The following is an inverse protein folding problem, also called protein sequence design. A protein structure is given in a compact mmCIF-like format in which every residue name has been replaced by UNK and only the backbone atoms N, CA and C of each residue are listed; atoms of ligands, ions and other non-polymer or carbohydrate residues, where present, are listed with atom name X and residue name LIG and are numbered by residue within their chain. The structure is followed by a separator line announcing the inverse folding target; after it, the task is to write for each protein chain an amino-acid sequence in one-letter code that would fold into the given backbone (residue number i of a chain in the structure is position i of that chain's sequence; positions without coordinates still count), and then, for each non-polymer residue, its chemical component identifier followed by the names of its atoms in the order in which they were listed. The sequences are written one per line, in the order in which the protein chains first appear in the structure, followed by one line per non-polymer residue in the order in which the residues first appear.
data_IF_131294729125
#
_entry.id   IF_131294729125
#
_cell.length_a   1.000
_cell.length_b   1.000
_cell.length_c   1.000
_cell.angle_alpha   90.00
_cell.angle_beta   90.00
_cell.angle_gamma   90.00
#
_symmetry.space_group_name_H-M   'P 1'
#
loop_
_entity.id
_entity.type
_entity.pdbx_description
1 polymer ?
#
# COMPACT_ATOMS: atom_id res chain seq x y z
N UNK A 1 11.62 22.70 -54.62
CA UNK A 1 11.51 21.51 -54.75
C UNK A 1 12.97 20.53 -54.86
N UNK A 2 13.75 20.60 -55.53
CA UNK A 2 14.57 19.57 -55.23
C UNK A 2 15.71 19.98 -53.71
N UNK A 3 15.93 20.97 -53.64
CA UNK A 3 16.32 21.65 -52.24
C UNK A 3 15.64 20.96 -50.88
N UNK A 4 14.16 21.22 -50.75
CA UNK A 4 13.55 20.72 -49.91
C UNK A 4 13.61 19.32 -49.42
N UNK A 5 13.60 18.44 -50.44
CA UNK A 5 13.73 17.06 -50.63
C UNK A 5 14.66 16.20 -50.11
N UNK A 6 16.38 17.36 -50.64
CA UNK A 6 17.61 17.09 -50.18
C UNK A 6 17.80 17.39 -48.69
N UNK A 7 17.26 18.52 -48.33
CA UNK A 7 17.51 18.43 -46.66
C UNK A 7 16.61 17.46 -45.79
N UNK A 8 15.23 16.94 -46.61
CA UNK A 8 14.76 16.03 -45.75
C UNK A 8 15.62 14.69 -45.51
N UNK A 9 16.16 14.12 -46.94
CA UNK A 9 16.76 13.10 -47.19
C UNK A 9 18.11 12.81 -46.42
N UNK A 10 18.24 14.30 -46.02
CA UNK A 10 19.68 14.50 -45.49
C UNK A 10 19.39 14.04 -43.60
N UNK A 11 18.37 14.70 -43.42
CA UNK A 11 17.87 14.23 -41.79
C UNK A 11 17.52 12.92 -41.65
N UNK A 12 17.02 11.96 -43.03
CA UNK A 12 16.39 10.63 -42.89
C UNK A 12 18.03 9.59 -42.57
N UNK A 13 19.31 10.17 -43.25
CA UNK A 13 20.26 9.59 -43.27
C UNK A 13 21.03 10.05 -41.83
N UNK A 14 20.66 10.94 -40.88
CA UNK A 14 21.09 11.26 -39.53
C UNK A 14 20.83 10.15 -38.61
N UNK A 15 21.52 9.34 -37.81
CA UNK A 15 21.06 8.55 -36.79
C UNK A 15 20.98 8.52 -35.42
N UNK A 16 21.68 10.04 -35.36
CA UNK A 16 21.42 10.83 -34.29
C UNK A 16 20.34 11.95 -34.02
N UNK A 17 19.90 11.43 -35.00
CA UNK A 17 18.00 12.66 -35.02
C UNK A 17 16.94 12.38 -34.22
N UNK A 18 16.84 13.38 -33.04
CA UNK A 18 15.77 13.38 -32.52
C UNK A 18 14.01 13.24 -32.44
N UNK A 19 13.75 12.41 -32.17
CA UNK A 19 11.74 12.55 -32.52
C UNK A 19 11.53 13.97 -32.53
N UNK A 20 12.16 14.64 -31.48
CA UNK A 20 11.59 16.45 -32.21
C UNK A 20 12.50 16.72 -33.30
N UNK A 21 13.27 16.32 -33.98
CA UNK A 21 13.71 16.74 -35.16
C UNK A 21 12.94 16.03 -36.34
N UNK A 22 12.60 15.11 -36.11
CA UNK A 22 12.23 14.22 -37.38
C UNK A 22 10.43 14.09 -37.54
N UNK A 23 9.46 14.37 -36.34
CA UNK A 23 8.44 14.62 -36.44
C UNK A 23 7.96 15.40 -36.92
N UNK A 24 8.44 16.69 -37.60
CA UNK A 24 7.54 17.67 -38.01
C UNK A 24 8.16 17.70 -39.31
N UNK A 25 9.16 16.83 -39.88
CA UNK A 25 9.49 16.68 -41.09
C UNK A 25 8.84 15.45 -42.33
N UNK A 26 8.15 14.65 -41.32
CA UNK A 26 6.88 13.78 -41.88
C UNK A 26 6.44 14.70 -42.77
N UNK A 27 5.17 15.36 -42.26
CA UNK A 27 4.34 16.23 -42.65
C UNK A 27 4.66 16.27 -44.11
N UNK A 28 5.71 17.39 -44.04
CA UNK A 28 6.40 17.89 -45.53
C UNK A 28 7.14 16.93 -46.18
N UNK A 29 7.81 15.51 -45.71
CA UNK A 29 7.80 14.69 -47.19
C UNK A 29 6.02 14.17 -47.37
N UNK A 30 5.14 13.64 -46.71
CA UNK A 30 4.11 12.99 -47.01
C UNK A 30 2.88 13.96 -48.40
N UNK A 31 3.60 15.44 -47.75
CA UNK A 31 3.42 16.57 -48.90
C UNK A 31 3.64 16.59 -50.08
N UNK A 32 5.04 16.30 -50.15
CA UNK A 32 6.07 16.07 -51.36
C UNK A 32 5.36 14.50 -52.34
N UNK A 33 5.23 13.69 -51.33
CA UNK A 33 4.35 12.22 -52.13
C UNK A 33 3.45 13.03 -52.82
N UNK A 34 2.15 14.13 -51.84
CA UNK A 34 1.13 13.87 -52.83
C UNK A 34 1.21 14.53 -54.11
N UNK A 35 2.15 15.59 -53.66
CA UNK A 35 2.59 16.63 -55.15
C UNK A 35 3.35 15.47 -56.06
N UNK A 36 3.98 15.09 -55.84
CA UNK A 36 4.75 13.64 -56.76
C UNK A 36 3.81 12.57 -57.59
N UNK A 37 2.85 12.05 -56.81
CA UNK A 37 1.74 11.19 -57.28
C UNK A 37 0.57 12.11 -57.78
N UNK A 38 0.59 13.61 -57.65
CA UNK A 38 -0.25 14.56 -58.96
C UNK A 38 0.38 14.56 -59.84
N UNK A 39 1.53 15.14 -59.81
CA UNK A 39 2.57 14.88 -61.31
C UNK A 39 2.64 14.18 -61.87
N UNK A 40 2.86 12.43 -61.64
CA UNK A 40 2.97 11.38 -62.15
C UNK A 40 1.49 11.57 -63.10
N UNK A 41 0.24 11.84 -62.15
CA UNK A 41 -1.23 11.28 -62.95
C UNK A 41 -1.05 12.07 -64.35
N UNK A 42 -0.75 13.72 -63.70
CA UNK A 42 -1.02 14.58 -65.00
C UNK A 42 -0.13 14.39 -66.25
N UNK A 43 1.27 13.22 -65.66
CA UNK A 43 2.53 13.16 -67.09
C UNK A 43 1.31 12.01 -67.80
N UNK A 44 0.98 11.44 -66.87
CA UNK A 44 0.39 10.15 -67.66
C UNK A 44 -0.92 10.81 -68.04
N UNK A 45 -2.01 11.37 -67.75
CA UNK A 45 -2.66 11.95 -68.81
C UNK A 45 -2.34 12.73 -69.76
N UNK A 46 -0.35 13.54 -69.98
CA UNK A 46 -0.23 14.00 -71.01
C UNK A 46 0.25 12.64 -72.02
N UNK A 47 0.65 11.36 -71.64
CA UNK A 47 1.67 10.73 -72.46
C UNK A 47 0.03 10.38 -72.99
N UNK A 48 -0.93 9.96 -72.33
CA UNK A 48 -2.09 9.24 -73.69
C UNK A 48 -2.67 10.08 -73.99
N UNK A 49 -2.94 11.72 -74.08
CA UNK A 49 -3.53 12.56 -74.99
C UNK A 49 -2.48 12.91 -75.99
N UNK A 50 -0.92 12.24 -75.62
CA UNK A 50 -0.12 12.49 -77.24
C UNK A 50 0.10 11.87 -78.01
N UNK A 51 -0.45 10.45 -77.33
CA UNK A 51 -0.45 9.17 -78.12
C UNK A 51 -1.25 9.41 -79.74
N UNK A 52 -2.37 10.75 -79.67
CA UNK A 52 -3.64 10.54 -80.54
C UNK A 52 -2.83 11.89 -81.65
N UNK A 53 -1.35 11.99 -81.50
CA UNK A 53 -0.73 13.07 -82.37
C UNK A 53 -0.40 12.56 -83.42
N UNK A 54 0.23 13.10 -84.42
CA UNK A 54 1.11 13.01 -85.75
C UNK A 54 2.39 13.49 -85.68
N UNK A 55 2.76 13.87 -84.36
CA UNK A 55 4.01 13.76 -84.41
C UNK A 55 4.80 12.40 -83.55
N UNK A 56 5.99 11.60 -84.21
CA UNK A 56 6.22 10.54 -83.81
C UNK A 56 7.26 10.82 -82.34
N UNK A 57 8.12 11.72 -82.49
CA UNK A 57 8.85 12.18 -81.36
C UNK A 57 8.25 12.90 -79.70
N UNK A 58 7.11 13.34 -80.07
CA UNK A 58 6.17 13.74 -79.10
C UNK A 58 5.86 12.85 -77.70
N UNK A 59 5.41 11.21 -78.32
CA UNK A 59 5.46 10.29 -76.96
C UNK A 59 6.63 9.60 -76.58
N UNK A 60 7.90 9.96 -77.11
CA UNK A 60 9.22 9.57 -76.49
C UNK A 60 9.53 10.39 -75.20
N UNK A 61 9.37 11.69 -75.57
CA UNK A 61 9.46 12.78 -74.50
C UNK A 61 8.53 12.77 -73.62
N UNK A 62 7.33 12.49 -73.56
CA UNK A 62 6.07 11.90 -72.70
C UNK A 62 6.67 11.15 -72.08
N UNK A 63 7.24 10.08 -72.77
CA UNK A 63 7.05 9.04 -71.78
C UNK A 63 8.38 8.98 -71.05
N UNK A 64 9.49 9.50 -71.54
CA UNK A 64 10.48 10.40 -70.75
C UNK A 64 10.41 10.84 -69.21
N UNK A 65 9.31 11.44 -69.40
CA UNK A 65 8.59 12.39 -68.65
C UNK A 65 7.96 11.41 -67.69
N UNK A 66 6.85 10.68 -67.83
CA UNK A 66 6.04 9.93 -67.45
C UNK A 66 7.17 9.20 -66.35
N UNK A 67 8.10 8.64 -66.92
CA UNK A 67 9.15 8.05 -66.06
C UNK A 67 9.51 8.43 -64.83
N UNK A 68 10.68 9.83 -65.16
CA UNK A 68 10.60 10.58 -64.42
C UNK A 68 9.60 10.65 -63.47
N UNK A 69 8.74 11.17 -63.36
CA UNK A 69 7.41 11.33 -62.01
C UNK A 69 7.17 10.20 -61.38
N UNK A 70 7.04 9.05 -62.00
CA UNK A 70 6.99 7.84 -61.81
C UNK A 70 8.34 7.11 -60.46
N UNK A 71 9.77 7.75 -61.15
CA UNK A 71 10.73 8.05 -60.18
C UNK A 71 10.37 8.41 -59.21
N UNK A 72 10.04 9.87 -59.31
CA UNK A 72 9.92 10.83 -57.93
C UNK A 72 8.84 10.06 -56.94
N UNK A 73 7.63 9.60 -57.67
CA UNK A 73 6.95 9.13 -56.33
C UNK A 73 7.30 8.23 -55.71
N UNK A 74 7.96 6.80 -56.20
CA UNK A 74 9.00 5.71 -55.35
C UNK A 74 9.96 6.32 -54.49
N UNK A 75 10.83 7.71 -54.99
CA UNK A 75 11.93 8.36 -54.01
C UNK A 75 11.32 8.93 -52.81
N UNK A 76 9.98 9.60 -52.87
CA UNK A 76 9.13 10.09 -51.98
C UNK A 76 8.33 9.03 -51.25
N UNK A 77 7.86 7.77 -51.53
CA UNK A 77 7.57 6.77 -50.82
C UNK A 77 8.59 5.72 -49.84
N UNK A 78 9.99 5.95 -50.73
CA UNK A 78 10.58 5.36 -49.61
C UNK A 78 11.19 6.28 -48.50
N UNK A 79 11.17 7.64 -48.95
CA UNK A 79 11.72 9.09 -47.71
C UNK A 79 10.59 8.89 -46.98
N UNK A 80 9.35 8.99 -46.83
CA UNK A 80 8.05 8.91 -45.94
C UNK A 80 8.21 7.64 -45.32
N UNK A 81 8.48 6.62 -45.63
CA UNK A 81 8.99 5.09 -45.36
C UNK A 81 9.77 4.77 -43.87
N UNK A 82 11.16 5.42 -44.20
CA UNK A 82 12.38 5.65 -43.73
C UNK A 82 12.58 7.02 -42.81
N UNK A 83 11.80 7.93 -43.19
CA UNK A 83 11.03 8.96 -41.94
C UNK A 83 10.64 7.95 -40.83
N UNK A 84 8.95 7.66 -41.06
CA UNK A 84 8.51 6.65 -40.19
C UNK A 84 8.98 5.61 -39.23
N UNK A 85 10.24 4.78 -40.08
CA UNK A 85 10.89 3.93 -38.98
C UNK A 85 11.97 4.68 -38.32
N UNK A 86 12.91 6.16 -38.61
CA UNK A 86 13.60 6.58 -37.93
C UNK A 86 12.72 7.33 -36.76
N UNK A 87 11.79 7.80 -36.93
CA UNK A 87 10.95 8.42 -35.87
C UNK A 87 10.48 7.50 -35.01
N UNK A 88 9.86 6.23 -35.77
CA UNK A 88 9.48 5.15 -34.24
C UNK A 88 11.11 4.81 -33.42
N UNK A 89 12.10 4.57 -33.90
CA UNK A 89 13.35 3.99 -33.65
C UNK A 89 14.04 5.10 -32.71
N UNK A 90 13.62 6.77 -32.73
CA UNK A 90 14.48 7.56 -32.15
C UNK A 90 12.93 7.73 -30.58
N UNK A 91 12.05 7.61 -31.11
CA UNK A 91 10.89 7.43 -29.96
C UNK A 91 11.12 6.44 -28.70
N UNK A 92 11.67 5.39 -29.44
CA UNK A 92 11.69 4.31 -28.49
C UNK A 92 13.23 4.39 -27.92
N UNK A 93 14.23 4.69 -28.42
CA UNK A 93 15.32 5.51 -28.33
C UNK A 93 15.15 5.89 -26.60
N UNK A 94 14.42 7.50 -26.89
CA UNK A 94 14.48 8.34 -25.87
C UNK A 94 13.74 7.77 -24.39
N UNK A 95 12.52 6.98 -25.19
CA UNK A 95 11.73 6.29 -24.01
C UNK A 95 12.58 5.03 -23.32
N UNK A 96 13.36 4.64 -23.92
CA UNK A 96 14.47 3.92 -22.75
C UNK A 96 15.23 4.47 -22.08
N UNK A 97 16.00 5.95 -22.73
CA UNK A 97 16.71 6.73 -21.87
C UNK A 97 16.34 7.48 -21.07
N UNK A 98 14.72 7.59 -20.67
CA UNK A 98 14.11 7.89 -19.75
C UNK A 98 13.76 6.78 -18.63
N UNK A 99 13.86 5.68 -19.02
CA UNK A 99 13.28 4.42 -18.45
C UNK A 99 14.79 4.16 -17.10
N UNK A 100 15.77 4.16 -18.45
CA UNK A 100 17.50 4.14 -17.43
C UNK A 100 17.81 5.31 -16.82
N UNK A 101 17.35 6.37 -17.19
CA UNK A 101 17.21 7.88 -16.05
C UNK A 101 16.48 7.09 -14.93
N UNK A 102 14.89 6.89 -14.95
CA UNK A 102 14.58 7.12 -13.98
C UNK A 102 15.10 5.71 -13.01
N UNK A 103 15.14 4.94 -13.51
CA UNK A 103 15.61 2.96 -12.79
C UNK A 103 17.17 3.77 -12.34
N UNK A 104 18.11 4.81 -12.52
CA UNK A 104 19.67 5.46 -12.06
C UNK A 104 18.81 5.70 -10.88
N UNK A 105 18.09 6.89 -10.78
CA UNK A 105 18.18 7.68 -9.81
C UNK A 105 17.38 7.08 -8.80
N UNK A 106 16.72 5.73 -9.01
CA UNK A 106 15.55 5.30 -7.98
C UNK A 106 16.84 4.30 -7.22
N UNK A 107 17.72 3.76 -8.21
CA UNK A 107 18.90 3.22 -7.07
C UNK A 107 19.87 3.60 -6.47
N UNK A 108 20.37 4.97 -6.82
CA UNK A 108 20.74 5.66 -5.89
C UNK A 108 19.94 6.21 -5.20
N UNK A 109 18.84 6.57 -4.96
CA UNK A 109 18.19 6.57 -3.30
C UNK A 109 18.11 5.93 -2.74
N UNK A 110 17.74 4.44 -3.47
CA UNK A 110 17.74 3.12 -2.67
C UNK A 110 19.29 3.17 -1.84
N UNK A 111 20.21 2.96 -2.63
CA UNK A 111 21.81 3.06 -1.91
C UNK A 111 21.51 4.18 -0.69
N UNK A 112 21.24 5.04 -0.89
CA UNK A 112 21.42 6.47 0.26
C UNK A 112 20.79 5.85 1.32
N UNK A 113 19.56 5.65 0.99
CA UNK A 113 18.45 5.01 1.89
C UNK A 113 19.29 3.99 2.66
N UNK A 114 20.06 2.55 2.00
CA UNK A 114 20.65 1.49 2.82
C UNK A 114 21.64 2.55 3.74
N UNK A 115 22.62 2.93 2.99
CA UNK A 115 23.82 3.69 4.00
C UNK A 115 23.10 4.78 4.92
N UNK A 116 22.39 5.66 5.24
CA UNK A 116 21.49 6.01 6.02
C UNK A 116 20.72 5.16 6.98
N UNK A 117 20.27 3.71 6.38
CA UNK A 117 19.94 2.86 7.51
C UNK A 117 20.75 1.61 8.49
N UNK A 118 21.58 2.02 7.27
CA UNK A 118 23.34 1.14 8.04
C UNK A 118 23.96 2.22 9.19
N UNK A 119 24.13 3.37 9.00
CA UNK A 119 24.38 4.16 9.72
C UNK A 119 23.54 4.61 10.93
N UNK A 120 22.22 4.74 11.01
CA UNK A 120 21.17 5.72 11.78
C UNK A 120 20.93 4.44 12.93
N UNK A 121 20.14 3.29 12.05
CA UNK A 121 19.70 2.54 13.02
C UNK A 121 20.25 1.99 14.60
N UNK A 122 21.75 1.52 14.23
CA UNK A 122 22.45 1.16 15.44
C UNK A 122 22.47 2.36 16.66
N UNK A 123 22.91 3.53 15.66
CA UNK A 123 22.36 4.49 17.08
C UNK A 123 20.70 5.01 17.51
N UNK A 124 20.17 4.94 16.87
CA UNK A 124 18.97 4.94 17.28
C UNK A 124 18.47 3.46 18.32
N UNK A 125 18.87 2.61 18.12
CA UNK A 125 18.06 1.45 18.70
C UNK A 125 19.15 2.03 19.98
N UNK A 126 20.50 2.26 19.81
CA UNK A 126 20.73 2.06 21.42
C UNK A 126 20.32 3.25 22.33
N UNK A 127 19.75 4.70 21.83
CA UNK A 127 19.54 5.80 22.22
C UNK A 127 18.24 5.39 22.84
N UNK A 128 17.01 4.53 22.13
CA UNK A 128 15.82 4.12 22.64
C UNK A 128 16.29 3.18 24.04
N UNK A 129 17.00 2.17 23.80
CA UNK A 129 17.60 1.59 24.97
C UNK A 129 18.10 2.30 25.95
N UNK A 130 18.76 3.00 25.85
CA UNK A 130 19.45 3.96 26.76
C UNK A 130 17.98 4.86 27.38
N UNK A 131 16.75 5.25 26.74
CA UNK A 131 15.85 5.86 27.51
C UNK A 131 15.29 5.33 28.30
N UNK A 132 14.87 3.73 27.65
CA UNK A 132 14.27 2.61 28.40
C UNK A 132 15.11 2.29 29.88
N UNK A 133 16.10 2.40 30.03
CA UNK A 133 16.71 2.14 30.96
C UNK A 133 16.56 3.43 31.81
N UNK A 134 17.07 4.59 31.33
CA UNK A 134 16.47 5.72 32.23
C UNK A 134 15.41 5.97 32.80
N UNK A 135 14.38 5.53 31.94
CA UNK A 135 12.66 5.68 32.73
C UNK A 135 13.01 4.56 33.83
N UNK A 136 13.53 3.15 33.40
CA UNK A 136 13.59 2.22 34.42
C UNK A 136 14.31 2.26 36.19
N UNK A 137 15.16 3.58 35.51
CA UNK A 137 15.88 3.90 37.19
C UNK A 137 15.05 4.26 37.92
N UNK A 138 14.82 5.45 37.11
CA UNK A 138 13.79 6.39 37.91
C UNK A 138 12.42 5.92 38.65
N UNK A 139 12.19 5.13 37.60
CA UNK A 139 10.72 3.94 38.12
C UNK A 139 11.40 3.31 39.43
N UNK A 140 12.56 2.57 39.72
CA UNK A 140 13.19 1.72 40.73
C UNK A 140 13.17 2.73 42.04
N UNK A 141 13.59 3.97 41.54
CA UNK A 141 13.40 5.28 42.60
C UNK A 141 12.66 5.79 43.23
N UNK A 142 11.25 6.10 42.17
CA UNK A 142 9.75 6.14 42.63
C UNK A 142 9.03 5.30 43.86
N UNK A 143 9.38 3.59 43.07
CA UNK A 143 9.05 2.39 44.24
C UNK A 143 9.72 2.30 45.40
N UNK A 144 11.18 3.25 45.16
CA UNK A 144 11.65 2.89 46.92
C UNK A 144 11.32 3.95 47.38
N UNK A 145 10.84 4.91 46.83
CA UNK A 145 10.56 6.50 47.46
C UNK A 145 8.90 6.10 48.14
N UNK A 146 7.88 5.35 47.29
CA UNK A 146 6.56 5.16 47.86
C UNK A 146 6.70 4.26 48.78
N UNK A 147 7.65 3.09 48.41
CA UNK A 147 7.73 2.17 50.15
C UNK A 147 8.02 2.84 51.15
N UNK A 148 8.94 3.85 50.99
CA UNK A 148 8.93 4.58 52.72
C UNK A 148 8.05 6.07 52.74
N UNK A 149 6.95 6.00 52.36
CA UNK A 149 5.99 7.61 52.29
C UNK A 149 5.65 7.95 53.45
N UNK A 150 6.17 9.01 54.07
CA UNK A 150 5.89 9.97 54.89
C UNK A 150 4.29 10.07 55.06
N UNK A 151 4.19 9.94 56.42
CA UNK A 151 2.34 10.20 56.85
C UNK A 151 1.74 11.57 56.01
N UNK A 152 0.93 11.33 55.51
CA UNK A 152 0.04 12.29 55.27
C UNK A 152 0.56 12.78 53.14
N UNK A 153 1.84 12.32 52.85
CA UNK A 153 2.05 12.73 51.69
C UNK A 153 1.56 11.62 50.78
N UNK A 154 1.22 11.89 49.27
CA UNK A 154 0.09 11.11 48.01
C UNK A 154 1.55 10.49 47.80
N UNK A 155 1.80 9.06 47.12
CA UNK A 155 2.59 8.56 46.47
C UNK A 155 2.82 9.12 45.23
N UNK A 156 4.13 9.06 44.59
CA UNK A 156 4.70 9.55 43.32
C UNK A 156 3.91 8.73 42.25
N UNK A 157 3.68 9.80 41.54
CA UNK A 157 2.99 8.66 40.23
C UNK A 157 4.45 8.20 39.12
N UNK A 158 4.31 6.73 38.62
CA UNK A 158 5.61 6.53 37.71
C UNK A 158 5.52 7.66 37.08
N UNK A 159 6.67 7.51 36.23
CA UNK A 159 7.63 8.37 35.40
C UNK A 159 7.03 8.57 34.28
N UNK A 160 6.68 7.17 33.24
CA UNK A 160 5.57 7.07 32.35
C UNK A 160 4.21 7.79 32.57
N UNK A 161 3.74 7.47 33.07
CA UNK A 161 2.14 7.81 33.08
C UNK A 161 1.77 9.19 33.49
N UNK A 162 2.77 9.79 33.85
CA UNK A 162 1.97 11.47 33.60
C UNK A 162 2.75 11.91 32.26
N UNK A 163 3.58 11.86 31.69
CA UNK A 163 3.86 12.37 30.28
C UNK A 163 3.31 11.46 29.40
N UNK A 164 1.98 10.32 29.24
CA UNK A 164 2.26 9.74 27.99
C UNK A 164 0.14 8.99 28.43
N UNK A 165 -0.02 9.17 29.46
CA UNK A 165 -1.33 8.78 29.82
C UNK A 165 -2.50 10.14 29.52
N UNK A 166 -3.69 9.73 28.88
CA UNK A 166 -4.80 10.63 28.63
C UNK A 166 -5.82 10.53 29.82
N UNK A 167 -5.37 12.04 30.60
CA UNK A 167 -6.26 12.01 31.45
C UNK A 167 -7.63 11.89 31.18
N UNK A 168 -8.69 11.23 32.22
CA UNK A 168 -10.19 11.43 32.09
C UNK A 168 -10.55 12.57 31.87
N UNK A 169 -11.57 12.50 30.62
CA UNK A 169 -12.20 14.14 30.66
C UNK A 169 -13.68 14.06 31.53
N UNK A 170 -13.95 14.62 32.12
CA UNK A 170 -15.45 14.50 33.00
C UNK A 170 -16.72 14.72 31.93
N UNK A 171 -17.15 14.31 32.09
CA UNK A 171 -18.43 14.73 31.26
C UNK A 171 -19.50 16.14 31.29
N UNK A 172 -19.50 16.61 30.37
CA UNK A 172 -19.59 18.35 29.99
C UNK A 172 -21.48 18.60 30.11
N UNK A 173 -22.38 18.73 31.18
CA UNK A 173 -23.17 18.91 30.75
C UNK A 173 -23.95 19.76 29.57
N UNK A 174 -24.80 19.62 28.87
CA UNK A 174 -24.97 20.19 27.81
C UNK A 174 -26.16 20.85 28.49
N UNK A 175 -26.98 20.39 29.07
CA UNK A 175 -28.36 20.71 29.42
C UNK A 175 -29.08 19.93 30.67
N UNK A 176 -29.70 20.78 31.13
CA UNK A 176 -30.44 20.20 32.47
C UNK A 176 -32.12 20.78 32.67
N UNK A 177 -32.71 20.24 32.35
CA UNK A 177 -34.23 20.97 32.03
C UNK A 177 -35.44 19.70 33.59
N UNK A 178 -35.53 20.15 34.33
CA UNK A 178 -36.81 20.06 34.86
C UNK A 178 -38.12 19.37 33.88
N UNK A 179 -38.20 18.04 34.16
CA UNK A 179 -39.28 17.54 33.51
C UNK A 179 -40.22 16.57 34.31
N UNK A 180 -41.65 16.74 33.88
CA UNK A 180 -42.62 15.79 34.75
C UNK A 180 -42.74 14.69 33.77
N UNK A 181 -43.19 13.42 34.12
CA UNK A 181 -43.14 12.16 34.01
C UNK A 181 -43.62 11.40 34.87
N UNK A 182 -44.70 10.90 33.99
CA UNK A 182 -45.72 10.01 34.52
C UNK A 182 -44.48 8.43 35.07
N UNK A 183 -45.01 8.10 35.99
CA UNK A 183 -44.19 6.96 37.04
C UNK A 183 -45.32 6.01 36.87
N UNK A 184 -44.88 4.09 36.66
CA UNK A 184 -45.91 3.37 37.59
C UNK A 184 -45.80 3.55 38.82
N UNK A 185 -47.10 3.41 40.26
CA UNK A 185 -46.89 3.67 41.36
C UNK A 185 -46.04 2.39 41.91
N UNK A 186 -44.62 2.73 42.90
CA UNK A 186 -44.10 1.67 43.49
C UNK A 186 -42.79 1.94 43.10
N UNK A 187 -42.38 2.53 41.66
CA UNK A 187 -41.22 2.75 40.69
C UNK A 187 -40.69 4.18 40.74
N UNK A 188 -39.13 3.81 40.67
CA UNK A 188 -37.87 4.95 41.01
C UNK A 188 -37.74 6.01 39.52
N UNK A 189 -37.92 4.52 38.12
CA UNK A 189 -38.00 5.75 37.08
C UNK A 189 -38.90 5.27 35.99
N UNK A 190 -39.22 6.71 35.48
CA UNK A 190 -40.02 7.14 34.42
C UNK A 190 -40.57 5.37 33.68
N UNK A 191 -41.79 4.81 33.30
CA UNK A 191 -41.47 3.60 32.52
C UNK A 191 -41.58 3.93 30.90
N UNK A 192 -41.24 3.16 30.27
CA UNK A 192 -41.39 2.94 28.88
C UNK A 192 -42.84 3.15 28.30
N UNK A 193 -43.71 3.78 28.62
CA UNK A 193 -44.78 3.93 28.05
C UNK A 193 -45.00 5.39 27.34
N UNK A 194 -46.12 5.34 26.32
CA UNK A 194 -46.56 6.58 25.84
C UNK A 194 -46.63 7.44 26.88
N UNK A 195 -46.07 8.81 27.71
CA UNK A 195 -46.55 9.57 28.32
C UNK A 195 -47.68 10.41 27.88
N UNK A 196 -47.93 10.68 26.84
CA UNK A 196 -49.40 11.00 26.33
C UNK A 196 -50.83 10.20 26.43
N UNK A 197 -51.02 9.18 26.45
CA UNK A 197 -51.76 8.10 26.67
C UNK A 197 -51.76 8.04 28.13
N UNK A 198 -51.35 8.67 29.09
CA UNK A 198 -51.99 8.83 30.71
C UNK A 198 -53.58 8.85 30.72
N UNK A 199 -54.18 8.57 31.03
CA UNK A 199 -55.67 9.41 31.56
C UNK A 199 -56.05 9.90 32.96
N UNK A 200 -55.50 10.85 32.97
CA UNK A 200 -55.60 11.65 34.33
C UNK A 200 -57.15 10.74 34.90
N UNK A 201 -56.71 10.80 36.45
CA UNK A 201 -57.71 10.44 37.03
C UNK A 201 -57.94 11.24 38.34
N UNK A 202 -56.58 12.10 38.66
CA UNK A 202 -56.72 13.42 39.42
C UNK A 202 -55.15 13.87 39.45
N UNK A 203 -55.13 14.77 40.26
CA UNK A 203 -53.94 15.86 40.65
C UNK A 203 -52.65 14.91 40.72
N UNK A 204 -51.90 15.02 39.46
CA UNK A 204 -50.57 13.69 39.74
C UNK A 204 -50.97 11.97 39.82
N UNK A 205 -51.88 11.81 39.29
CA UNK A 205 -52.07 10.65 39.55
C UNK A 205 -53.09 10.10 38.12
N UNK A 206 -52.75 9.37 37.24
CA UNK A 206 -53.12 8.84 36.54
C UNK A 206 -53.17 6.99 36.28
N UNK A 207 -53.88 6.84 35.16
CA UNK A 207 -53.85 5.27 34.65
C UNK A 207 -53.92 4.72 33.49
N UNK A 208 -52.91 3.98 32.75
CA UNK A 208 -52.80 3.89 31.76
C UNK A 208 -53.23 2.88 31.30
N UNK A 209 -54.24 3.29 30.18
CA UNK A 209 -55.36 1.89 29.54
C UNK A 209 -54.75 0.95 28.36
N UNK A 210 -55.15 -0.13 29.05
CA UNK A 210 -54.91 -1.41 28.17
C UNK A 210 -55.33 -1.90 27.67
N UNK A 211 -55.92 -1.83 25.98
CA UNK A 211 -56.88 -2.27 25.41
C UNK A 211 -57.60 -3.45 25.81
N UNK A 212 -59.06 -3.39 26.17
CA UNK A 212 -59.41 -4.67 26.45
C UNK A 212 -59.53 -4.90 27.86
N UNK A 213 -58.82 -3.91 28.45
CA UNK A 213 -58.81 -4.13 30.30
C UNK A 213 -59.57 -3.17 31.05
N UNK A 214 -60.83 -3.58 31.78
CA UNK A 214 -61.60 -2.46 32.69
C UNK A 214 -60.53 -1.65 33.40
N UNK A 215 -60.96 -0.57 34.13
CA UNK A 215 -60.50 0.36 34.10
C UNK A 215 -59.44 0.40 35.63
N UNK A 216 -60.11 -0.31 36.28
CA UNK A 216 -59.97 -1.02 37.81
C UNK A 216 -58.64 -1.86 37.68
N UNK A 217 -58.11 -2.62 36.48
CA UNK A 217 -57.21 -3.49 36.44
C UNK A 217 -55.62 -2.91 35.87
N UNK A 218 -55.86 -1.11 35.23
CA UNK A 218 -55.36 -0.53 34.55
C UNK A 218 -53.65 -0.17 35.39
N UNK A 219 -52.50 -0.06 34.92
CA UNK A 219 -51.64 0.14 35.85
C UNK A 219 -51.88 1.54 36.06
N UNK A 220 -51.66 2.10 37.44
CA UNK A 220 -51.37 3.53 38.17
C UNK A 220 -50.43 4.15 38.03
N UNK A 221 -50.36 5.01 37.77
CA UNK A 221 -49.16 6.20 37.43
C UNK A 221 -49.88 7.33 38.56
N UNK A 222 -47.91 7.54 38.76
CA UNK A 222 -47.88 9.21 39.39
C UNK A 222 -47.32 9.86 38.77
N UNK A 223 -47.62 11.79 38.65
CA UNK A 223 -46.09 12.41 37.82
C UNK A 223 -45.38 12.77 38.74
N UNK A 224 -44.74 12.49 38.23
CA UNK A 224 -43.23 12.91 39.13
C UNK A 224 -42.01 13.84 38.64
N UNK A 225 -41.43 15.22 39.40
CA UNK A 225 -40.68 15.84 38.34
C UNK A 225 -39.46 14.88 38.34
N UNK A 226 -38.87 14.63 37.51
CA UNK A 226 -36.98 14.13 36.99
C UNK A 226 -36.18 15.15 36.20
N UNK A 227 -34.82 15.70 36.75
CA UNK A 227 -34.36 16.46 36.04
C UNK A 227 -33.36 15.35 35.12
N UNK A 228 -34.37 15.96 33.66
CA UNK A 228 -33.10 15.50 32.29
C UNK A 228 -31.95 15.94 32.07
N UNK A 229 -30.69 15.48 32.74
CA UNK A 229 -29.88 15.87 32.23
C UNK A 229 -29.23 15.10 30.56
N UNK A 230 -28.97 16.21 29.71
CA UNK A 230 -28.07 16.13 28.54
C UNK A 230 -26.41 16.09 28.99
N UNK A 231 -25.77 15.31 28.67
CA UNK A 231 -24.41 15.29 28.69
C UNK A 231 -23.95 14.76 27.73
N UNK A 232 -22.84 15.46 27.06
CA UNK A 232 -21.78 14.64 26.24
C UNK A 232 -20.78 14.07 27.29
N UNK A 233 -20.52 12.86 26.96
CA UNK A 233 -19.87 11.35 27.60
C UNK A 233 -18.39 11.91 27.59
N UNK A 234 -17.65 12.22 28.63
CA UNK A 234 -16.28 12.44 28.91
C UNK A 234 -15.23 11.10 28.45
N UNK A 235 -14.16 11.25 27.42
CA UNK A 235 -13.22 10.39 27.71
C UNK A 235 -12.67 9.72 28.83
N UNK A 236 -12.85 8.07 29.01
CA UNK A 236 -12.36 7.79 30.05
C UNK A 236 -10.83 7.74 30.16
N UNK A 237 -9.67 7.33 31.70
CA UNK A 237 -8.86 7.42 31.71
C UNK A 237 -8.09 6.41 30.51
N UNK A 238 -7.09 6.80 29.81
CA UNK A 238 -6.38 5.95 28.41
C UNK A 238 -4.83 5.77 29.31
N UNK A 239 -4.47 4.77 29.70
CA UNK A 239 -3.39 4.52 30.26
C UNK A 239 -2.47 4.11 29.43
N UNK A 240 -1.50 4.28 29.12
CA UNK A 240 -0.48 4.38 27.77
C UNK A 240 0.30 3.15 28.69
N UNK A 241 0.91 2.11 27.65
CA UNK A 241 1.46 0.73 28.07
C UNK A 241 3.09 1.53 28.13
N UNK A 242 4.01 0.65 28.83
CA UNK A 242 5.41 1.25 28.97
C UNK A 242 6.18 0.66 28.04
N UNK A 243 7.09 1.56 27.66
CA UNK A 243 8.14 1.62 26.44
C UNK A 243 8.49 0.31 26.63
N UNK A 244 9.08 -0.31 27.68
CA UNK A 244 9.63 -1.73 27.87
C UNK A 244 8.65 -2.69 27.48
N UNK A 245 7.59 -2.63 27.45
CA UNK A 245 6.31 -3.27 26.70
C UNK A 245 5.99 -3.48 25.66
N UNK A 246 5.98 -2.60 25.19
CA UNK A 246 5.54 -2.49 23.45
C UNK A 246 6.91 -2.00 22.37
N UNK A 247 7.88 -1.57 22.65
CA UNK A 247 8.69 -1.87 21.85
C UNK A 247 9.63 -2.67 21.42
N UNK A 248 9.79 -2.63 20.06
CA UNK A 248 10.40 -3.83 19.24
C UNK A 248 11.50 -3.55 18.69
N UNK A 249 12.52 -3.78 19.25
CA UNK A 249 14.04 -3.59 18.45
C UNK A 249 15.03 -4.50 17.87
N UNK A 250 14.41 -4.96 16.71
CA UNK A 250 15.09 -6.40 16.17
C UNK A 250 16.69 -6.08 15.97
N UNK A 251 17.08 -7.18 15.24
CA UNK A 251 18.83 -6.83 14.95
C UNK A 251 18.72 -6.07 13.46
N UNK A 252 19.72 -5.21 13.29
CA UNK A 252 19.95 -4.32 12.01
C UNK A 252 20.05 -5.82 10.57
N UNK A 253 20.80 -6.76 10.90
CA UNK A 253 20.42 -8.27 10.17
C UNK A 253 19.49 -8.46 10.12
N UNK A 254 18.50 -9.60 9.07
CA UNK A 254 17.30 -11.05 9.48
C UNK A 254 18.61 -11.47 10.35
N UNK A 255 19.50 -12.16 10.79
CA UNK A 255 20.50 -13.14 11.38
C UNK A 255 20.79 -12.72 12.55
N UNK A 256 20.47 -11.25 13.13
CA UNK A 256 21.11 -10.51 14.20
C UNK A 256 19.71 -10.51 15.27
N UNK A 257 20.42 -10.82 16.27
CA UNK A 257 19.49 -11.27 17.66
C UNK A 257 18.63 -9.47 17.86
N UNK A 258 17.57 -9.62 18.19
CA UNK A 258 16.77 -8.80 18.82
C UNK A 258 17.39 -7.36 19.63
N UNK A 259 17.74 -6.28 19.70
CA UNK A 259 18.41 -4.94 20.18
C UNK A 259 17.47 -5.51 21.53
N UNK A 260 16.10 -4.90 21.66
CA UNK A 260 15.24 -5.34 22.54
C UNK A 260 13.95 -6.11 22.55
N UNK A 261 13.96 -6.97 23.21
CA UNK A 261 12.78 -7.89 22.99
C UNK A 261 11.21 -7.02 23.98
N UNK A 262 10.07 -6.83 23.76
CA UNK A 262 9.24 -6.42 24.40
C UNK A 262 9.25 -7.50 25.67
N UNK A 263 9.26 -6.48 26.75
CA UNK A 263 8.82 -7.28 28.24
C UNK A 263 7.91 -7.90 28.30
N UNK A 264 6.81 -8.48 29.39
CA UNK A 264 5.85 -8.76 29.74
C UNK A 264 5.00 -7.38 30.76
N UNK A 265 3.83 -7.56 30.26
CA UNK A 265 3.27 -6.11 31.59
C UNK A 265 3.20 -6.57 32.72
N UNK A 266 4.20 -7.34 33.18
CA UNK A 266 4.04 -7.61 34.67
C UNK A 266 5.98 -7.59 34.97
N UNK A 267 6.69 -6.98 33.71
CA UNK A 267 8.01 -7.00 34.29
C UNK A 267 8.17 -5.59 35.26
N UNK A 268 8.96 -5.83 36.35
CA UNK A 268 9.55 -5.04 37.07
C UNK A 268 10.61 -4.12 36.13
N UNK A 269 10.47 -3.12 36.96
CA UNK A 269 12.13 -1.57 36.41
C UNK A 269 13.10 -2.15 37.11
N UNK A 270 13.48 -3.17 37.80
CA UNK A 270 14.64 -3.79 38.04
C UNK A 270 15.07 -4.24 36.92
N UNK A 271 13.73 -5.59 36.20
CA UNK A 271 14.35 -6.63 35.35
C UNK A 271 14.24 -5.50 33.92
N UNK A 272 13.98 -4.17 33.64
CA UNK A 272 13.87 -3.86 32.46
C UNK A 272 15.52 -3.21 32.46
N UNK A 273 16.34 -3.13 33.85
CA UNK A 273 17.95 -2.58 33.90
C UNK A 273 18.59 -3.89 33.76
N UNK A 274 18.26 -4.97 34.35
CA UNK A 274 18.71 -6.55 34.37
C UNK A 274 19.18 -7.14 32.48
N UNK A 275 17.43 -6.58 32.22
CA UNK A 275 17.91 -7.05 30.33
C UNK A 275 18.62 -5.83 29.97
N UNK A 276 19.11 -4.41 30.01
CA UNK A 276 20.28 -3.76 29.00
C UNK A 276 21.08 -4.01 29.70
N UNK A 277 21.81 -4.16 31.24
CA UNK A 277 22.85 -4.73 31.64
C UNK A 277 22.92 -6.02 30.05
N UNK A 278 22.42 -6.83 30.28
CA UNK A 278 22.81 -8.02 29.61
C UNK A 278 23.00 -8.11 28.41
N UNK A 279 22.42 -6.98 27.73
CA UNK A 279 22.63 -6.87 26.25
C UNK A 279 24.01 -6.24 26.27
N UNK A 280 24.22 -4.90 27.46
CA UNK A 280 25.59 -4.46 27.54
C UNK A 280 26.55 -5.39 27.05
N UNK A 281 26.61 -6.64 27.28
CA UNK A 281 27.39 -7.64 27.53
C UNK A 281 27.33 -9.15 26.88
N UNK A 282 26.23 -8.77 26.34
CA UNK A 282 26.02 -10.01 24.91
C UNK A 282 27.11 -9.11 23.75
N UNK A 283 28.14 -9.71 23.74
CA UNK A 283 28.77 -9.54 22.82
C UNK A 283 27.91 -9.46 21.32
N UNK A 284 28.09 -8.80 20.16
CA UNK A 284 27.13 -9.53 18.98
C UNK A 284 28.21 -10.34 18.66
N UNK A 285 26.87 -12.02 18.78
CA UNK A 285 27.46 -12.67 18.17
C UNK A 285 28.26 -12.72 16.83
N UNK A 286 29.90 -13.16 16.81
CA UNK A 286 29.99 -13.12 15.46
C UNK A 286 29.59 -13.72 14.80
N UNK A 287 29.79 -13.27 13.11
CA UNK A 287 28.55 -13.48 12.17
C UNK A 287 28.51 -15.20 12.45
N UNK A 288 27.22 -15.72 12.78
CA UNK A 288 26.90 -16.88 13.00
C UNK A 288 27.81 -17.47 11.82
N UNK A 289 28.37 -17.93 12.47
CA UNK A 289 29.43 -19.26 11.47
C UNK A 289 28.41 -19.76 10.59
N UNK A 290 28.23 -19.44 9.18
CA UNK A 290 26.74 -19.99 8.34
C UNK A 290 27.77 -21.31 8.50
N UNK A 291 27.08 -22.38 8.95
CA UNK A 291 27.35 -23.79 8.89
C UNK A 291 26.89 -24.00 7.81
N UNK A 292 28.28 -23.78 6.90
CA UNK A 292 28.16 -24.21 5.47
C UNK A 292 28.29 -25.65 5.52
N UNK A 293 27.00 -26.34 5.48
CA UNK A 293 26.41 -27.44 4.86
C UNK A 293 27.42 -27.00 3.37
N UNK A 294 28.30 -27.70 2.76
CA UNK A 294 28.36 -27.52 1.89
C UNK A 294 27.31 -28.44 1.01
N UNK A 295 25.97 -27.84 0.70
CA UNK A 295 25.42 -28.55 0.01
C UNK A 295 25.50 -28.48 -1.67
N UNK A 296 26.88 -29.54 -1.56
CA UNK A 296 26.74 -30.01 -3.55
C UNK A 296 25.59 -30.64 -4.35
N UNK A 297 25.14 -29.34 -4.97
CA UNK A 297 24.38 -29.84 -5.66
C UNK A 297 24.93 -29.74 -7.12
N UNK A 298 24.46 -30.98 -7.61
CA UNK A 298 24.96 -31.81 -9.06
C UNK A 298 23.93 -30.82 -9.96
N UNK A 299 24.79 -29.82 -10.75
CA UNK A 299 23.80 -28.95 -11.63
C UNK A 299 24.13 -29.92 -12.93
N UNK A 300 22.93 -30.31 -13.38
CA UNK A 300 22.97 -30.85 -14.63
C UNK A 300 23.67 -29.60 -15.96
N UNK A 301 25.08 -30.26 -17.00
CA UNK A 301 25.29 -30.08 -17.86
C UNK A 301 24.77 -29.11 -19.20
N UNK A 302 25.16 -28.16 -19.58
CA UNK A 302 24.07 -27.54 -20.70
C UNK A 302 23.86 -28.44 -21.94
N UNK A 303 22.83 -28.72 -21.46
CA UNK A 303 22.63 -29.80 -22.84
C UNK A 303 22.23 -31.43 -22.19
N UNK A 304 21.95 -31.69 -21.00
CA UNK A 304 21.58 -32.72 -20.64
C UNK A 304 19.74 -33.31 -21.05
N UNK A 305 19.57 -33.15 -21.42
CA UNK A 305 18.42 -33.96 -21.97
C UNK A 305 17.77 -34.18 -20.64
N UNK A 306 16.65 -33.80 -20.13
CA UNK A 306 15.67 -34.14 -19.02
C UNK A 306 15.25 -35.57 -19.72
N UNK A 307 15.94 -36.88 -19.13
CA UNK A 307 15.40 -38.03 -18.43
C UNK A 307 14.18 -37.59 -18.56
N UNK A 308 13.30 -38.64 -19.48
CA UNK A 308 12.09 -38.46 -19.46
C UNK A 308 11.77 -39.15 -17.65
N UNK A 309 10.75 -38.67 -16.92
CA UNK A 309 10.53 -38.57 -15.78
C UNK A 309 9.96 -40.26 -15.79
N UNK A 310 10.88 -41.04 -15.18
CA UNK A 310 9.56 -42.54 -14.96
C UNK A 310 8.64 -42.61 -15.29
N UNK A 311 7.76 -43.40 -15.47
CA UNK A 311 6.60 -43.23 -15.60
C UNK A 311 6.14 -43.76 -14.13
N UNK A 312 5.06 -42.77 -13.14
CA UNK A 312 4.62 -42.99 -12.22
C UNK A 312 5.24 -44.10 -11.56
N UNK A 313 5.67 -44.26 -10.68
CA UNK A 313 5.60 -45.70 -9.71
C UNK A 313 3.99 -45.72 -9.58
N UNK A 314 3.54 -47.82 -9.99
CA UNK A 314 2.26 -47.50 -10.14
C UNK A 314 1.67 -47.45 -8.79
N UNK A 315 0.39 -47.17 -8.45
CA UNK A 315 0.00 -46.36 -6.90
C UNK A 315 0.39 -47.96 -6.29
N UNK A 316 0.66 -48.10 -5.35
CA UNK A 316 1.45 -48.96 -4.40
C UNK A 316 -0.09 -49.08 -3.58
N UNK A 317 -0.83 -50.75 -4.27
CA UNK A 317 -1.97 -50.45 -3.42
C UNK A 317 -2.07 -50.93 -1.97
N UNK A 318 -2.60 -50.13 -1.26
CA UNK A 318 -2.35 -50.41 0.15
C UNK A 318 -2.26 -51.25 0.92
N UNK A 319 -1.23 -52.15 1.34
CA UNK A 319 -0.94 -53.25 1.72
C UNK A 319 -1.82 -53.30 2.81
N UNK A 320 -3.38 -54.04 2.60
CA UNK A 320 -4.45 -54.53 3.20
C UNK A 320 -3.56 -56.13 4.38
N UNK A 321 -2.73 -55.81 5.44
CA UNK A 321 -2.41 -56.58 6.25
C UNK A 321 -3.41 -57.54 6.70
N UNK A 322 -3.20 -58.85 7.22
CA UNK A 322 -3.94 -59.98 7.43
C UNK A 322 -4.93 -60.01 8.50
N UNK A 323 -5.36 -58.62 8.77
CA UNK A 323 -6.19 -57.89 10.05
C UNK A 323 -7.28 -56.96 9.80
N UNK A 324 -7.05 -56.61 8.32
CA UNK A 324 -8.40 -55.20 7.94
C UNK A 324 -9.41 -55.35 7.80
N UNK A 325 -9.68 -56.61 7.90
CA UNK A 325 -11.16 -57.24 7.73
C UNK A 325 -11.98 -57.92 9.55
N UNK A 326 -11.32 -57.53 10.39
CA UNK A 326 -11.92 -57.88 11.47
C UNK A 326 -12.77 -57.07 12.38
N UNK A 327 -14.48 -57.43 12.07
CA UNK A 327 -15.55 -56.96 12.28
C UNK A 327 -15.02 -56.53 13.52
N UNK A 328 -15.54 -54.86 13.46
CA UNK A 328 -15.97 -54.17 14.93
C UNK A 328 -17.43 -54.61 15.93
N UNK A 329 -17.22 -55.08 16.83
CA UNK A 329 -17.66 -55.20 17.54
C UNK A 329 -17.41 -55.41 19.21
N UNK A 330 -17.75 -55.29 19.97
CA UNK A 330 -17.61 -55.53 21.51
C UNK A 330 -15.74 -54.87 22.09
N UNK A 331 -15.92 -53.48 22.25
CA UNK A 331 -15.17 -52.88 23.98
C UNK A 331 -16.27 -51.49 23.71
N UNK A 332 -16.68 -51.13 24.49
CA UNK A 332 -16.45 -50.74 26.12
C UNK A 332 -18.18 -50.16 26.42
N UNK A 333 -18.43 -51.16 27.90
CA UNK A 333 -18.93 -50.71 29.15
C UNK A 333 -17.93 -49.86 29.72
#
# INVERSE_FOLDING_TARGET
MIRALKALLGLAQREDATADELAPSLPAAEAELSAAREAQAAAEAAYRAGLLTADEKAPQLLDGARRDAGMRVERAEALVETLRERLAEAQDREAEAERVAVYQAARAEADDARRALAELYPQLAADLVQLMELVARAEVEVEAANADLPRGVEPLAGVEHPARDVPAEADEVLSEVEVKRWVAVGNVKPGTFEQGNVYKTGPGRGVIRIEGVPVNECTQVELRTFTERRFQRGRGHISAYRLAEKISLPGFLASDPYVWRPMSSLSKPGEVIGQVEALRYARPGGPALASGAIITQLIPAPGAERVQALPAAPPTQPYRGPYADAPENEARA
#
